data_IF_380608293410
#
_entry.id   IF_380608293410
#
_cell.length_a   1.000
_cell.length_b   1.000
_cell.length_c   1.000
_cell.angle_alpha   90.00
_cell.angle_beta   90.00
_cell.angle_gamma   90.00
#
_symmetry.space_group_name_H-M   'P 1'
#
loop_
_entity.id
_entity.type
_entity.pdbx_description
1 polymer ?
#
# COMPACT_ATOMS: atom_id res chain seq x y z
N UNK A 1 -13.18 6.48 25.60
CA UNK A 1 -13.03 5.32 25.09
C UNK A 1 -12.84 4.85 23.98
N UNK A 2 -12.52 4.06 23.26
CA UNK A 2 -12.31 3.76 22.18
C UNK A 2 -13.06 2.61 21.72
N UNK A 3 -14.01 3.22 20.95
CA UNK A 3 -15.50 2.79 20.44
C UNK A 3 -14.25 1.20 19.13
N UNK A 4 -15.01 0.29 20.13
CA UNK A 4 -14.37 -1.01 19.70
C UNK A 4 -15.61 -1.13 18.13
N UNK A 5 -15.34 -0.63 16.78
CA UNK A 5 -15.92 -0.59 15.73
C UNK A 5 -16.04 -2.42 15.49
N UNK A 6 -17.54 -2.84 15.59
CA UNK A 6 -17.22 -4.49 15.05
C UNK A 6 -16.93 -4.52 13.99
N UNK A 7 -16.17 -4.83 13.36
CA UNK A 7 -15.52 -4.70 11.83
C UNK A 7 -15.05 -6.62 11.76
N UNK A 8 -16.16 -6.87 10.90
CA UNK A 8 -16.19 -8.54 10.46
C UNK A 8 -15.19 -8.60 9.04
N UNK A 9 -13.92 -9.19 9.73
CA UNK A 9 -12.54 -9.60 8.14
C UNK A 9 -13.18 -11.25 7.85
N UNK A 10 -13.39 -10.94 6.48
CA UNK A 10 -13.90 -12.03 5.53
C UNK A 10 -13.05 -12.65 4.87
N UNK A 11 -11.28 -13.76 5.30
CA UNK A 11 -10.59 -14.05 4.44
C UNK A 11 -10.81 -14.63 3.31
N UNK A 12 -10.48 -14.66 2.07
CA UNK A 12 -10.93 -15.41 1.44
C UNK A 12 -9.50 -16.05 0.21
N UNK A 13 -9.51 -17.52 1.03
CA UNK A 13 -8.21 -18.25 1.21
C UNK A 13 -7.94 -18.53 -0.08
N UNK A 14 -8.32 -18.53 -1.19
CA UNK A 14 -7.98 -18.79 -2.52
C UNK A 14 -9.18 -18.16 -3.21
N UNK A 15 -8.31 -17.59 -4.33
CA UNK A 15 -8.96 -17.08 -5.36
C UNK A 15 -9.56 -17.68 -6.45
N UNK A 16 -10.61 -17.60 -6.74
CA UNK A 16 -11.48 -18.22 -7.62
C UNK A 16 -12.83 -17.25 -7.68
N UNK A 17 -12.46 -16.82 -9.36
CA UNK A 17 -13.34 -15.66 -9.72
C UNK A 17 -14.79 -15.51 -8.85
N UNK A 18 -15.39 -16.72 -9.52
CA UNK A 18 -16.58 -16.97 -8.44
C UNK A 18 -17.96 -16.41 -7.64
N UNK A 19 -16.02 -17.79 -6.86
CA UNK A 19 -16.51 -17.41 -5.19
C UNK A 19 -16.12 -16.08 -4.71
N UNK A 20 -15.54 -15.48 -5.14
CA UNK A 20 -15.03 -13.91 -5.44
C UNK A 20 -16.06 -13.31 -4.95
N UNK A 21 -16.58 -13.59 -6.29
CA UNK A 21 -17.76 -12.49 -6.68
C UNK A 21 -18.95 -13.08 -5.71
N UNK A 22 -19.48 -14.38 -5.42
CA UNK A 22 -20.36 -14.61 -4.26
C UNK A 22 -19.76 -14.08 -3.31
N UNK A 23 -18.94 -14.13 -2.50
CA UNK A 23 -18.59 -13.10 -1.69
C UNK A 23 -19.12 -11.67 -0.83
N UNK A 24 -18.73 -11.12 -2.03
CA UNK A 24 -18.97 -9.94 -2.56
C UNK A 24 -20.28 -9.43 -2.65
N UNK A 25 -21.09 -10.50 -2.84
CA UNK A 25 -22.44 -10.52 -3.06
C UNK A 25 -23.48 -10.70 -1.46
N UNK A 26 -22.95 -11.21 -1.17
CA UNK A 26 -22.79 -11.88 0.14
C UNK A 26 -22.66 -11.13 1.55
N UNK A 27 -21.16 -10.50 1.65
CA UNK A 27 -20.69 -9.80 2.29
C UNK A 27 -20.89 -8.51 2.32
N UNK A 28 -20.94 -7.64 1.13
CA UNK A 28 -21.01 -6.73 0.99
C UNK A 28 -20.26 -5.72 1.69
N UNK A 29 -19.05 -5.94 1.30
CA UNK A 29 -17.87 -5.58 2.40
C UNK A 29 -17.81 -3.57 2.03
N UNK A 30 -17.56 -3.08 3.13
CA UNK A 30 -17.28 -1.64 3.17
C UNK A 30 -15.69 -1.23 2.43
N UNK A 31 -14.87 -2.24 2.77
CA UNK A 31 -13.03 -1.78 2.89
C UNK A 31 -12.59 -3.02 2.08
N UNK A 32 -11.91 -3.01 1.27
CA UNK A 32 -11.26 -4.49 0.13
C UNK A 32 -10.05 -4.20 -0.09
N UNK A 33 -9.18 -5.30 0.87
CA UNK A 33 -7.01 -5.02 0.61
C UNK A 33 -7.60 -6.12 -0.73
N UNK A 34 -6.42 -5.10 -1.94
CA UNK A 34 -5.96 -6.17 -2.85
C UNK A 34 -5.07 -6.31 -3.93
N UNK A 35 -4.56 -6.72 -4.34
CA UNK A 35 -3.30 -6.24 -5.26
C UNK A 35 -3.74 -5.96 -6.61
N UNK A 36 -3.00 -5.49 -7.40
CA UNK A 36 -3.19 -4.55 -8.44
C UNK A 36 -3.89 -5.77 -9.36
N UNK A 37 -3.45 -6.61 -9.56
CA UNK A 37 -4.41 -7.65 -10.56
C UNK A 37 -5.79 -7.88 -10.02
N UNK A 38 -5.95 -8.46 -8.63
CA UNK A 38 -7.27 -8.25 -8.23
C UNK A 38 -8.41 -6.79 -8.84
N UNK A 39 -7.61 -5.78 -8.55
CA UNK A 39 -7.92 -4.48 -8.71
C UNK A 39 -8.52 -4.31 -10.06
N UNK A 40 -8.05 -5.00 -11.32
CA UNK A 40 -8.17 -5.09 -12.33
C UNK A 40 -8.70 -5.80 -13.16
N UNK A 41 -8.97 -7.54 -11.84
CA UNK A 41 -10.25 -8.09 -12.58
C UNK A 41 -11.56 -7.54 -11.92
N UNK A 42 -11.88 -6.75 -10.67
CA UNK A 42 -12.79 -6.05 -10.16
C UNK A 42 -13.16 -4.82 -11.38
N UNK A 43 -12.21 -4.40 -12.12
CA UNK A 43 -12.20 -3.01 -13.04
C UNK A 43 -12.95 -3.48 -13.98
N UNK A 44 -12.57 -4.78 -14.49
CA UNK A 44 -12.89 -5.47 -15.73
C UNK A 44 -13.97 -6.38 -15.88
N UNK A 45 -13.90 -7.49 -15.28
CA UNK A 45 -14.98 -8.47 -14.72
C UNK A 45 -16.36 -8.23 -15.43
N UNK A 46 -16.88 -8.85 -16.06
CA UNK A 46 -18.49 -8.56 -16.76
C UNK A 46 -19.66 -8.91 -15.53
N UNK A 47 -19.11 -10.13 -14.80
CA UNK A 47 -20.24 -10.44 -13.57
C UNK A 47 -19.93 -9.16 -12.80
N UNK A 48 -18.75 -8.73 -12.39
CA UNK A 48 -18.43 -7.34 -11.50
C UNK A 48 -19.28 -6.42 -11.78
N UNK A 49 -20.59 -6.05 -10.89
CA UNK A 49 -21.20 -4.61 -11.28
C UNK A 49 -21.32 -3.54 -10.36
N UNK A 50 -21.49 -2.23 -10.90
CA UNK A 50 -21.42 -0.78 -9.92
C UNK A 50 -21.94 -1.32 -8.89
N UNK A 51 -23.76 -2.22 -8.71
CA UNK A 51 -24.63 -2.90 -7.61
C UNK A 51 -23.89 -3.64 -6.75
N UNK A 52 -22.76 -4.72 -7.53
CA UNK A 52 -21.92 -4.92 -6.63
C UNK A 52 -21.31 -4.50 -5.72
N UNK A 53 -20.75 -3.31 -6.13
CA UNK A 53 -19.61 -2.50 -5.87
C UNK A 53 -20.12 -1.83 -4.92
N UNK A 54 -21.57 -1.57 -4.68
CA UNK A 54 -22.62 -0.56 -4.40
C UNK A 54 -22.00 -0.26 -2.91
N UNK A 55 -21.97 -1.06 -1.98
CA UNK A 55 -20.94 -1.29 -0.26
C UNK A 55 -20.05 -0.75 -0.06
N UNK A 56 -19.11 -0.73 -1.43
CA UNK A 56 -17.40 -0.93 -1.18
C UNK A 56 -17.33 0.83 -1.01
N UNK A 57 -16.48 1.50 0.27
CA UNK A 57 -16.34 2.71 0.11
C UNK A 57 -14.83 3.30 0.04
N UNK A 58 -14.08 2.18 0.00
CA UNK A 58 -12.60 2.23 -0.12
C UNK A 58 -12.40 0.82 -0.26
N UNK A 59 -11.07 0.92 -1.28
CA UNK A 59 -9.61 -0.17 -1.36
C UNK A 59 -8.38 0.76 -1.28
N UNK A 60 -7.97 -0.76 -0.05
CA UNK A 60 -5.81 -0.19 0.13
C UNK A 60 -5.81 -1.57 -1.58
N UNK A 61 -4.62 -0.81 -1.74
CA UNK A 61 -4.04 -1.14 -2.72
C UNK A 61 -2.48 -1.92 -2.15
N UNK A 62 -1.82 -2.80 -2.56
CA UNK A 62 -0.61 -3.16 -1.95
C UNK A 62 0.05 -4.05 -2.87
N UNK A 63 1.51 -4.41 -2.20
CA UNK A 63 2.56 -5.27 -2.70
C UNK A 63 2.92 -5.14 -4.41
N UNK A 64 2.39 -4.12 -4.84
CA UNK A 64 2.78 -4.01 -6.25
C UNK A 64 2.27 -2.45 -6.60
N UNK A 65 2.51 -1.49 -7.23
CA UNK A 65 1.67 0.01 -7.98
C UNK A 65 0.73 -0.46 -8.36
N UNK A 66 -0.20 0.28 -8.14
CA UNK A 66 -1.47 -0.10 -9.38
C UNK A 66 -1.50 1.41 -9.92
N UNK A 67 -1.15 1.18 -11.28
CA UNK A 67 -1.15 2.44 -12.14
C UNK A 67 -2.45 3.38 -12.44
N UNK A 68 -2.12 4.75 -12.25
CA UNK A 68 -3.05 5.48 -12.89
C UNK A 68 -4.39 5.22 -13.96
N UNK A 69 -4.03 4.56 -14.68
CA UNK A 69 -5.08 4.18 -15.71
C UNK A 69 -5.89 3.04 -15.37
N UNK A 70 -5.64 1.72 -14.16
CA UNK A 70 -5.86 0.89 -13.87
C UNK A 70 -6.68 1.46 -12.20
N UNK A 71 -6.49 2.35 -11.30
CA UNK A 71 -7.65 3.58 -10.68
C UNK A 71 -8.16 3.85 -11.38
N UNK A 72 -8.51 4.58 -12.42
CA UNK A 72 -9.36 4.98 -13.52
C UNK A 72 -10.36 4.54 -13.66
N UNK A 73 -9.69 2.96 -14.20
CA UNK A 73 -10.50 2.25 -15.26
C UNK A 73 -11.93 1.14 -13.70
N UNK A 74 -11.27 1.26 -12.76
CA UNK A 74 -11.90 1.00 -11.28
C UNK A 74 -13.03 1.66 -10.91
N UNK A 75 -12.64 3.35 -10.79
CA UNK A 75 -13.35 4.23 -10.75
C UNK A 75 -14.47 4.32 -12.11
N UNK A 76 -14.16 4.39 -13.08
CA UNK A 76 -15.13 3.77 -13.94
C UNK A 76 -15.96 2.91 -14.14
N UNK A 77 -15.68 1.39 -13.47
CA UNK A 77 -16.50 0.13 -13.56
C UNK A 77 -17.41 0.68 -12.13
N UNK A 78 -16.89 1.60 -11.14
CA UNK A 78 -18.03 1.92 -10.07
C UNK A 78 -18.84 2.82 -10.60
N UNK A 79 -18.65 3.80 -11.10
CA UNK A 79 -19.52 5.34 -11.39
C UNK A 79 -19.48 5.86 -10.27
N UNK A 80 -19.12 5.88 -9.31
CA UNK A 80 -18.67 7.12 -7.69
C UNK A 80 -17.68 7.02 -7.90
N UNK A 81 -17.45 8.30 -6.63
CA UNK A 81 -16.33 8.56 -6.31
C UNK A 81 -16.47 7.17 -5.47
N UNK A 82 -14.81 6.93 -5.19
CA UNK A 82 -14.08 5.67 -4.56
C UNK A 82 -12.75 5.80 -3.70
N UNK A 83 -12.38 5.91 -2.65
CA UNK A 83 -11.12 6.03 -2.27
C UNK A 83 -10.11 4.76 -2.53
N UNK A 84 -8.81 5.54 -3.18
CA UNK A 84 -8.64 3.88 -3.80
C UNK A 84 -6.77 4.40 -3.13
N UNK A 85 -6.33 3.80 -2.17
CA UNK A 85 -5.11 4.12 -1.20
C UNK A 85 -4.03 3.04 -1.93
N UNK A 86 -3.02 3.51 -2.36
CA UNK A 86 -1.85 2.67 -1.98
C UNK A 86 -1.10 2.40 -0.35
N UNK A 87 -0.64 1.11 -0.18
CA UNK A 87 0.38 0.82 0.95
C UNK A 87 1.85 0.49 0.28
N UNK A 88 2.46 1.36 0.53
CA UNK A 88 3.84 0.60 0.85
C UNK A 88 4.71 0.24 1.51
N UNK A 89 5.12 -1.28 1.73
CA UNK A 89 6.42 -1.68 1.72
C UNK A 89 6.57 -2.70 2.37
N UNK A 90 7.57 -3.80 2.88
CA UNK A 90 8.34 -5.04 2.90
C UNK A 90 8.09 -6.33 3.69
N UNK A 91 8.23 -6.87 3.67
CA UNK A 91 8.10 -8.08 4.82
C UNK A 91 8.60 -7.73 6.29
N UNK A 92 9.95 -7.00 5.67
CA UNK A 92 11.09 -6.73 6.79
C UNK A 92 10.29 -5.11 7.45
N UNK A 93 9.40 -4.85 6.79
CA UNK A 93 8.85 -3.60 7.93
C UNK A 93 7.13 -3.72 8.40
N UNK A 94 7.29 -4.77 7.96
CA UNK A 94 5.55 -4.88 9.03
C UNK A 94 4.54 -4.09 8.86
N UNK A 95 3.66 -3.96 8.08
CA UNK A 95 3.87 -4.86 5.92
C UNK A 95 3.44 -3.85 5.57
N UNK A 96 3.83 -2.11 6.36
CA UNK A 96 3.08 -1.04 5.73
C UNK A 96 3.95 0.02 5.86
N UNK A 97 4.31 0.88 5.40
CA UNK A 97 5.19 2.26 6.32
C UNK A 97 5.02 3.37 5.81
N UNK A 98 4.29 3.18 4.32
CA UNK A 98 4.27 4.55 3.82
C UNK A 98 2.41 4.68 3.33
N UNK A 99 1.61 5.11 3.42
CA UNK A 99 -0.22 4.49 2.89
C UNK A 99 -0.51 5.95 2.08
N UNK A 100 -1.09 6.19 0.86
CA UNK A 100 -2.02 7.37 0.50
C UNK A 100 -2.76 7.40 2.04
N UNK A 101 -3.06 9.02 2.39
CA UNK A 101 -3.93 9.49 3.34
C UNK A 101 -5.63 9.16 2.85
N UNK A 102 -6.23 9.10 3.57
CA UNK A 102 -7.65 8.96 3.43
C UNK A 102 -8.29 10.35 2.79
N UNK A 103 -8.97 10.35 1.44
CA UNK A 103 -9.06 11.74 1.03
C UNK A 103 -7.83 12.58 0.52
N UNK A 104 -7.04 12.01 0.08
CA UNK A 104 -6.05 12.68 -0.78
C UNK A 104 -6.26 13.33 -2.10
N UNK A 105 -5.36 14.44 -2.26
CA UNK A 105 -5.74 15.17 -3.47
C UNK A 105 -5.12 14.33 -4.39
N UNK A 106 -5.81 14.20 -5.74
CA UNK A 106 -6.04 13.57 -6.66
C UNK A 106 -4.81 13.66 -7.17
N UNK A 107 -4.14 15.33 -7.36
CA UNK A 107 -3.07 15.21 -8.49
C UNK A 107 -1.42 14.11 -7.25
N UNK A 108 -1.76 13.78 -6.34
CA UNK A 108 -0.68 12.95 -5.52
C UNK A 108 -1.13 11.47 -6.49
N UNK A 109 -2.35 11.43 -7.08
CA UNK A 109 -2.09 9.93 -7.68
C UNK A 109 -0.49 9.25 -8.56
N UNK A 110 -0.46 7.92 -7.74
CA UNK A 110 0.99 6.98 -8.34
C UNK A 110 1.67 7.86 -7.47
N UNK A 111 1.69 8.12 -6.08
CA UNK A 111 2.86 8.37 -5.25
C UNK A 111 2.27 7.04 -4.28
N UNK A 112 3.17 6.97 -3.13
CA UNK A 112 3.45 5.61 -2.48
C UNK A 112 2.89 5.98 -0.66
N UNK A 113 2.37 7.77 -0.76
CA UNK A 113 1.41 8.38 0.35
C UNK A 113 2.56 8.70 1.48
N UNK A 114 2.01 9.00 2.36
CA UNK A 114 2.61 9.99 3.47
C UNK A 114 3.44 8.99 4.58
N UNK A 115 4.35 8.68 5.58
CA UNK A 115 4.76 7.99 6.48
C UNK A 115 3.76 7.64 7.59
N UNK A 116 3.60 6.27 7.74
CA UNK A 116 2.63 6.02 9.21
C UNK A 116 3.32 6.48 10.44
N UNK A 117 2.28 6.76 10.92
CA UNK A 117 2.81 7.41 12.19
C UNK A 117 4.19 6.57 13.24
N UNK A 118 5.32 7.52 14.13
CA UNK A 118 6.84 6.73 14.67
C UNK A 118 7.44 6.34 13.54
N UNK A 119 7.39 6.27 12.05
CA UNK A 119 7.68 6.04 10.81
C UNK A 119 9.06 7.48 10.25
N UNK A 120 9.82 6.86 10.40
CA UNK A 120 10.93 7.64 9.43
C UNK A 120 11.53 7.19 8.39
N UNK A 121 11.88 8.55 7.61
CA UNK A 121 12.74 8.14 6.27
C UNK A 121 13.68 9.18 5.54
N UNK A 122 14.46 8.31 5.02
CA UNK A 122 15.38 9.12 4.54
C UNK A 122 15.96 8.37 2.79
N UNK A 123 15.49 9.40 2.03
CA UNK A 123 16.79 9.44 0.51
C UNK A 123 17.94 8.98 1.06
N UNK A 124 19.02 8.43 0.35
CA UNK A 124 20.12 7.84 0.14
C UNK A 124 20.75 7.83 -0.96
N UNK A 125 21.74 8.99 -1.46
CA UNK A 125 22.25 8.98 -2.47
C UNK A 125 23.12 7.47 -3.00
N UNK A 126 23.21 6.99 -4.11
CA UNK A 126 23.53 5.79 -4.64
C UNK A 126 24.95 6.00 -5.12
N UNK A 127 25.07 7.72 -5.13
CA UNK A 127 27.11 7.82 -5.11
C UNK A 127 27.71 7.82 -4.17
N UNK A 128 27.05 8.61 -3.27
CA UNK A 128 27.93 8.84 -1.95
C UNK A 128 27.43 9.00 -0.80
N UNK A 129 26.29 7.87 -0.73
CA UNK A 129 26.03 7.68 0.88
C UNK A 129 24.88 8.97 1.50
N UNK A 130 25.08 10.00 0.96
CA UNK A 130 24.83 11.66 1.61
C UNK A 130 22.94 11.41 1.96
N UNK A 131 22.77 11.98 2.57
CA UNK A 131 20.81 12.36 2.61
C UNK A 131 20.77 13.42 1.89
N UNK A 132 19.74 13.00 0.62
CA UNK A 132 18.83 13.84 -0.35
C UNK A 132 17.61 14.86 0.26
N UNK A 133 17.51 15.50 -0.25
CA UNK A 133 16.35 17.10 -0.32
C UNK A 133 15.15 16.19 -1.01
N UNK A 134 13.87 17.32 -0.99
CA UNK A 134 12.98 17.53 -1.72
C UNK A 134 13.06 17.13 -3.12
N UNK A 135 12.71 16.33 -3.81
CA UNK A 135 12.66 15.72 -5.38
C UNK A 135 13.83 15.48 -6.03
N UNK A 136 14.76 15.02 -5.49
CA UNK A 136 16.34 14.06 -5.50
C UNK A 136 15.87 12.67 -4.84
N UNK A 137 15.81 12.31 -5.89
CA UNK A 137 16.18 10.65 -6.58
C UNK A 137 17.34 9.67 -5.76
N UNK A 138 16.86 8.75 -4.75
CA UNK A 138 18.11 7.91 -4.06
C UNK A 138 17.26 6.44 -3.33
N UNK A 139 18.11 5.99 -2.93
CA UNK A 139 17.48 4.61 -2.44
C UNK A 139 16.82 5.15 -1.09
N UNK A 140 15.39 4.73 -0.62
CA UNK A 140 14.71 4.45 0.32
C UNK A 140 14.93 4.16 1.68
N UNK A 141 15.09 4.55 3.03
CA UNK A 141 15.66 4.12 3.91
C UNK A 141 14.56 3.97 5.30
N UNK A 142 14.09 3.39 5.80
CA UNK A 142 13.41 3.49 6.76
C UNK A 142 13.72 2.97 8.35
N UNK A 143 13.08 3.78 9.00
CA UNK A 143 13.10 3.23 10.79
C UNK A 143 11.86 3.99 11.15
N UNK A 144 11.86 2.68 12.13
CA UNK A 144 10.34 2.64 13.32
C UNK A 144 10.00 1.25 14.13
N UNK A 145 9.24 1.43 14.76
CA UNK A 145 8.89 0.17 15.94
C UNK A 145 8.39 -1.05 14.59
N UNK A 146 7.72 -0.94 13.61
CA UNK A 146 7.22 -1.83 12.44
C UNK A 146 8.56 -2.82 12.10
N UNK A 147 9.91 -2.35 11.85
CA UNK A 147 10.97 -2.80 11.27
C UNK A 147 11.45 -3.97 11.98
N UNK A 148 11.61 -4.92 11.14
CA UNK A 148 11.99 -6.38 11.54
C UNK A 148 13.50 -6.32 12.94
N UNK A 149 13.35 -7.64 13.29
CA UNK A 149 14.48 -7.63 14.19
C UNK A 149 16.13 -8.00 13.35
N UNK A 150 15.78 -8.33 12.14
CA UNK A 150 16.79 -9.19 11.90
C UNK A 150 16.18 -10.39 11.03
N UNK A 151 16.87 -11.22 10.10
CA UNK A 151 16.49 -12.43 9.36
C UNK A 151 17.08 -13.66 10.26
N UNK A 152 16.55 -14.98 11.02
CA UNK A 152 16.35 -15.57 11.34
C UNK A 152 18.07 -16.57 11.11
N UNK A 153 18.85 -16.52 12.09
CA UNK A 153 19.85 -17.41 11.82
C UNK A 153 21.32 -16.71 10.63
N UNK A 154 20.54 -15.24 10.17
CA UNK A 154 21.39 -14.90 9.36
C UNK A 154 22.07 -13.23 9.78
N UNK A 155 22.94 -13.40 10.23
CA UNK A 155 23.07 -11.97 10.93
C UNK A 155 23.90 -11.53 9.87
N UNK A 156 24.70 -11.80 8.81
CA UNK A 156 25.24 -11.22 7.97
C UNK A 156 24.41 -10.34 7.11
N UNK A 157 23.09 -11.07 6.35
CA UNK A 157 22.20 -10.60 5.83
C UNK A 157 21.33 -8.82 6.27
N UNK A 158 21.52 -9.21 7.99
CA UNK A 158 20.60 -8.53 8.67
C UNK A 158 21.30 -7.42 8.98
N UNK A 159 22.97 -7.16 9.22
CA UNK A 159 23.67 -6.01 8.89
C UNK A 159 23.34 -5.16 8.12
N UNK A 160 23.40 -6.12 6.09
CA UNK A 160 23.44 -5.35 5.80
C UNK A 160 22.30 -4.99 5.21
N UNK A 161 21.10 -5.33 5.65
CA UNK A 161 19.61 -4.52 5.24
C UNK A 161 19.31 -3.82 6.13
N UNK A 162 19.78 -3.72 8.04
CA UNK A 162 19.33 -3.08 8.80
C UNK A 162 20.91 -2.16 9.16
N UNK A 163 21.25 -1.35 8.31
CA UNK A 163 22.74 -0.19 8.97
C UNK A 163 22.45 0.85 10.19
N UNK A 164 23.82 1.06 10.18
CA UNK A 164 23.68 2.53 11.65
C UNK A 164 22.39 3.30 11.75
N UNK A 165 22.60 3.27 12.77
CA UNK A 165 21.35 3.65 13.36
C UNK A 165 19.60 3.37 13.26
N UNK A 166 19.64 2.20 13.29
CA UNK A 166 18.65 1.16 12.79
C UNK A 166 17.89 1.24 11.75
N UNK A 167 18.31 2.01 10.61
CA UNK A 167 17.36 2.31 9.45
C UNK A 167 17.61 0.80 8.44
N UNK A 168 16.42 0.48 7.85
CA UNK A 168 16.19 -0.79 6.88
C UNK A 168 16.38 -0.07 5.64
N UNK A 169 17.46 -0.52 4.92
CA UNK A 169 17.76 -0.21 3.30
C UNK A 169 16.81 -1.21 2.34
N UNK A 170 15.76 -0.35 1.99
CA UNK A 170 14.83 -1.36 1.15
C UNK A 170 15.22 -1.52 -0.05
N UNK A 171 16.83 -0.98 -0.38
CA UNK A 171 16.84 -1.24 -2.22
C UNK A 171 15.75 -0.60 -2.74
N UNK A 172 15.11 0.19 -2.70
CA UNK A 172 14.01 0.97 -3.81
C UNK A 172 14.46 2.43 -4.08
N UNK A 173 14.25 2.42 -5.18
CA UNK A 173 14.71 4.22 -5.27
C UNK A 173 13.54 4.80 -5.49
N UNK A 174 13.54 6.13 -4.71
CA UNK A 174 12.51 6.94 -4.41
C UNK A 174 12.96 7.90 -4.29
N UNK A 175 12.04 9.33 -3.93
CA UNK A 175 11.99 10.67 -3.63
C UNK A 175 10.52 10.59 -3.05
N UNK A 176 10.94 12.20 -1.98
CA UNK A 176 9.50 12.87 -1.69
C UNK A 176 9.69 14.13 -2.17
N UNK A 177 8.37 14.88 -2.07
CA UNK A 177 8.22 16.24 -2.29
C UNK A 177 8.28 17.01 -0.88
N UNK A 178 7.91 18.36 -1.00
CA UNK A 178 8.24 19.32 -0.20
C UNK A 178 7.15 19.18 1.01
N UNK A 179 6.42 18.42 1.30
CA UNK A 179 5.17 17.95 1.91
C UNK A 179 5.02 16.70 2.65
N UNK A 180 6.48 15.87 1.92
CA UNK A 180 6.75 14.55 2.71
C UNK A 180 5.55 13.72 1.54
#
# INVERSE_FOLDING_TARGET
MPRHTHNTFTPVYRFIPEDYIQCLAEFRPQFLFVVPSLLLFLATHPKVTPDLLSSVDSVLVGAAPASLQLQEKFRTKVGRYIDIAQGYGMTESSPVTLCTPHRYDQSKVGTCGQLYPNTEAKIVSLTDGSNLGPHQTGELYLRGPQIMKGYLNNEAATKETLVEDGFLRTGDVAYYDKEG
#
